data_IF_871890511066
#
_entry.id   IF_871890511066
#
_cell.length_a   1.000
_cell.length_b   1.000
_cell.length_c   1.000
_cell.angle_alpha   90.00
_cell.angle_beta   90.00
_cell.angle_gamma   90.00
#
_symmetry.space_group_name_H-M   'P 1'
#
loop_
_entity.id
_entity.type
_entity.pdbx_description
1 polymer ?
#
# COMPACT_ATOMS: atom_id res chain seq x y z
N UNK A 1 -4.10 27.86 6.53
CA UNK A 1 -2.65 28.77 6.73
C UNK A 1 -1.47 28.08 6.62
N UNK A 2 -0.37 28.32 6.23
CA UNK A 2 1.24 27.74 6.49
C UNK A 2 1.58 28.03 8.03
N UNK A 3 2.28 27.41 8.70
CA UNK A 3 3.23 27.83 9.94
C UNK A 3 4.63 26.98 9.49
N UNK A 4 5.89 27.77 10.36
CA UNK A 4 6.91 27.93 9.77
C UNK A 4 7.28 27.61 10.98
N UNK A 5 8.53 26.34 11.08
CA UNK A 5 9.03 26.11 12.33
C UNK A 5 10.49 25.47 12.05
N UNK A 6 11.55 25.75 13.12
CA UNK A 6 12.91 25.07 13.09
C UNK A 6 12.83 24.02 14.22
N UNK A 7 13.30 22.90 13.51
CA UNK A 7 13.65 22.13 14.89
C UNK A 7 14.84 21.94 15.64
N UNK A 8 15.89 22.89 14.68
CA UNK A 8 17.25 22.99 15.02
C UNK A 8 17.29 24.04 16.61
N UNK A 9 16.21 24.98 16.47
CA UNK A 9 16.38 26.03 17.10
C UNK A 9 14.96 25.99 18.36
N UNK A 10 13.80 25.29 17.98
CA UNK A 10 12.61 24.80 18.42
C UNK A 10 11.75 26.07 18.07
N UNK A 11 11.75 26.91 17.37
CA UNK A 11 11.11 27.67 16.97
C UNK A 11 9.96 28.01 16.42
N UNK A 12 9.03 27.87 16.66
CA UNK A 12 7.15 27.87 16.16
C UNK A 12 7.10 26.27 16.34
N UNK A 13 7.73 25.45 17.24
CA UNK A 13 7.46 24.33 17.45
C UNK A 13 5.84 23.81 18.67
N UNK A 14 5.85 24.87 19.56
CA UNK A 14 4.81 25.04 20.01
C UNK A 14 4.05 25.61 19.71
N UNK A 15 3.78 26.56 18.71
CA UNK A 15 2.51 27.36 18.00
C UNK A 15 2.19 26.16 16.76
N UNK A 16 2.68 24.92 16.54
CA UNK A 16 2.63 23.68 15.35
C UNK A 16 1.59 23.01 16.26
N UNK A 17 2.41 22.73 17.65
CA UNK A 17 1.51 21.98 18.69
C UNK A 17 0.28 22.37 18.82
N UNK A 18 0.28 23.38 19.17
CA UNK A 18 -1.46 24.27 19.69
C UNK A 18 -2.51 23.82 18.62
N UNK A 19 -1.78 23.98 17.12
CA UNK A 19 -2.78 23.99 15.33
C UNK A 19 -2.69 22.67 15.95
N UNK A 20 -2.18 21.59 16.01
CA UNK A 20 -2.22 20.03 15.96
C UNK A 20 -3.38 19.70 16.68
N UNK A 21 -3.30 19.88 18.70
CA UNK A 21 -3.99 19.76 19.72
C UNK A 21 -5.52 20.41 19.30
N UNK A 22 -5.42 21.19 18.47
CA UNK A 22 -6.85 21.92 18.16
C UNK A 22 -7.62 21.42 16.95
N UNK A 23 -6.88 21.18 16.18
CA UNK A 23 -7.50 20.06 14.93
C UNK A 23 -7.85 19.04 15.13
N UNK A 24 -6.96 18.33 16.07
CA UNK A 24 -7.67 17.04 16.87
C UNK A 24 -8.77 17.32 17.99
N UNK A 25 -8.63 17.88 18.56
CA UNK A 25 -10.40 18.35 19.51
C UNK A 25 -11.19 18.39 18.80
N UNK A 26 -11.17 19.40 17.73
CA UNK A 26 -12.50 19.58 16.55
C UNK A 26 -12.26 18.60 15.95
N UNK A 27 -11.95 17.73 15.13
CA UNK A 27 -12.21 16.30 14.65
C UNK A 27 -12.70 15.13 15.50
N UNK A 28 -12.13 15.31 16.65
CA UNK A 28 -12.39 14.33 17.23
C UNK A 28 -13.95 15.04 18.14
N UNK A 29 -14.24 15.61 18.19
CA UNK A 29 -15.94 16.29 18.48
C UNK A 29 -16.62 15.92 17.51
N UNK A 30 -16.33 16.62 16.33
CA UNK A 30 -17.17 16.13 15.05
C UNK A 30 -17.35 14.93 14.57
N UNK A 31 -15.96 13.59 14.94
CA UNK A 31 -16.45 12.57 14.91
C UNK A 31 -15.66 11.71 13.33
N UNK A 32 -15.13 12.91 12.77
CA UNK A 32 -14.71 13.24 11.65
C UNK A 32 -13.23 12.25 11.64
N UNK A 33 -12.55 12.15 13.08
CA UNK A 33 -11.53 12.12 12.97
C UNK A 33 -11.13 10.00 13.14
N UNK A 34 -12.50 9.23 14.02
CA UNK A 34 -12.82 8.28 14.27
C UNK A 34 -13.32 7.71 12.96
N UNK A 35 -13.86 8.28 11.89
CA UNK A 35 -14.34 7.83 10.76
C UNK A 35 -13.56 8.13 9.60
N UNK A 36 -12.39 8.94 9.81
CA UNK A 36 -11.19 8.94 8.56
C UNK A 36 -10.59 7.43 8.92
N UNK A 37 -10.03 7.24 10.23
CA UNK A 37 -9.24 6.22 10.84
C UNK A 37 -9.46 4.94 10.74
N UNK A 38 -11.01 4.51 10.74
CA UNK A 38 -11.60 3.44 9.83
C UNK A 38 -11.56 3.47 8.87
N UNK A 39 -11.89 4.29 7.75
CA UNK A 39 -11.50 3.67 6.83
C UNK A 39 -9.86 3.45 6.21
N UNK A 40 -8.85 4.26 6.91
CA UNK A 40 -7.49 3.83 6.82
C UNK A 40 -7.66 2.42 7.54
N UNK A 41 -8.02 2.13 8.31
CA UNK A 41 -8.13 0.37 8.98
C UNK A 41 -8.05 -0.32 7.76
N UNK A 42 -9.66 -0.23 7.16
CA UNK A 42 -9.66 -0.77 6.27
C UNK A 42 -8.98 -0.82 4.47
N UNK A 43 -8.47 0.22 4.83
CA UNK A 43 -7.30 0.21 3.47
C UNK A 43 -5.84 -0.51 3.91
N UNK A 44 -5.61 -0.42 4.95
CA UNK A 44 -4.46 -0.98 5.48
C UNK A 44 -4.51 -2.59 5.66
N UNK A 45 -6.16 -3.12 6.05
CA UNK A 45 -6.30 -4.39 5.73
C UNK A 45 -6.55 -5.04 4.17
N UNK A 46 -6.96 -4.09 3.01
CA UNK A 46 -6.57 -4.26 1.87
C UNK A 46 -5.09 -4.49 1.26
N UNK A 47 -4.12 -3.65 1.80
CA UNK A 47 -3.20 -3.56 1.54
C UNK A 47 -2.33 -4.86 1.97
N UNK A 48 -2.52 -5.39 3.39
CA UNK A 48 -1.65 -6.11 3.37
C UNK A 48 -2.39 -7.53 2.82
N UNK A 49 -3.41 -7.76 2.99
CA UNK A 49 -3.88 -8.76 2.39
C UNK A 49 -3.35 -8.47 0.56
N UNK A 50 -3.29 -8.21 0.08
CA UNK A 50 -2.34 -7.70 -1.75
C UNK A 50 -1.13 -8.42 -1.51
N UNK A 51 -0.50 -7.47 -0.39
CA UNK A 51 1.26 -7.37 0.00
C UNK A 51 1.03 -9.15 0.23
N UNK A 52 0.54 -9.95 0.96
CA UNK A 52 0.02 -11.24 1.35
C UNK A 52 0.03 -12.42 0.24
N UNK A 53 -0.69 -11.89 -0.59
CA UNK A 53 -0.96 -12.81 -1.86
C UNK A 53 0.25 -12.64 -3.07
N UNK A 54 1.04 -11.40 -3.18
CA UNK A 54 1.87 -11.21 -4.15
C UNK A 54 2.85 -11.72 -3.12
N UNK A 55 3.34 -11.92 -2.10
CA UNK A 55 4.32 -12.67 -1.52
C UNK A 55 3.97 -14.58 -1.58
N UNK A 56 2.72 -14.71 -0.96
CA UNK A 56 2.27 -16.16 -1.26
C UNK A 56 2.75 -16.78 -2.77
N UNK A 57 2.02 -16.04 -4.37
CA UNK A 57 2.73 -16.22 -5.32
C UNK A 57 3.84 -16.33 -6.03
N UNK A 58 4.63 -15.49 -5.76
CA UNK A 58 5.97 -15.64 -6.07
C UNK A 58 6.80 -16.43 -5.15
N UNK A 59 6.28 -17.11 -4.03
CA UNK A 59 6.95 -18.24 -3.13
C UNK A 59 6.63 -19.65 -3.55
N UNK A 60 5.85 -19.61 -4.15
CA UNK A 60 5.55 -21.36 -5.13
C UNK A 60 6.33 -21.56 -5.94
N UNK A 61 7.08 -23.14 -5.83
CA UNK A 61 7.74 -23.61 -6.15
C UNK A 61 7.54 -23.63 -8.08
N UNK A 62 6.34 -23.64 -8.54
CA UNK A 62 5.75 -23.93 -9.54
C UNK A 62 5.92 -22.48 -10.11
N UNK A 63 5.47 -21.50 -9.50
CA UNK A 63 5.81 -20.39 -10.28
C UNK A 63 7.22 -19.86 -10.37
N UNK A 64 7.90 -20.01 -9.18
CA UNK A 64 9.28 -19.49 -9.35
C UNK A 64 10.00 -20.49 -10.77
N UNK A 65 9.58 -21.40 -11.18
CA UNK A 65 10.42 -22.43 -12.05
C UNK A 65 9.94 -21.94 -13.25
N UNK A 66 8.32 -21.68 -13.82
CA UNK A 66 7.78 -21.16 -14.90
C UNK A 66 7.79 -19.70 -15.23
N UNK A 67 7.88 -19.08 -13.98
CA UNK A 67 8.36 -17.25 -14.25
C UNK A 67 9.21 -16.96 -15.19
N UNK A 68 10.71 -17.46 -15.38
CA UNK A 68 11.59 -16.55 -16.14
C UNK A 68 11.56 -17.41 -17.88
N UNK A 69 11.23 -18.46 -17.95
CA UNK A 69 10.59 -18.56 -18.99
C UNK A 69 9.66 -17.91 -20.02
N UNK A 70 8.49 -17.41 -19.27
CA UNK A 70 7.12 -17.19 -19.72
C UNK A 70 7.44 -15.80 -19.69
N UNK A 71 8.23 -14.89 -18.93
CA UNK A 71 8.94 -13.64 -18.98
C UNK A 71 9.86 -13.56 -20.58
N UNK A 72 10.78 -14.15 -20.81
CA UNK A 72 11.57 -14.12 -21.52
C UNK A 72 10.50 -14.64 -23.24
N UNK A 73 9.30 -15.46 -22.92
CA UNK A 73 8.29 -15.77 -24.40
C UNK A 73 7.41 -14.06 -24.33
N UNK A 74 7.52 -13.79 -23.45
CA UNK A 74 6.38 -12.20 -23.11
C UNK A 74 7.19 -10.97 -23.79
N UNK A 75 9.15 -11.26 -23.65
CA UNK A 75 9.86 -9.97 -24.17
C UNK A 75 9.85 -10.39 -25.73
N UNK A 76 10.17 -11.42 -26.17
CA UNK A 76 9.96 -12.01 -27.51
C UNK A 76 9.10 -11.75 -28.26
N UNK A 77 7.89 -11.48 -27.69
CA UNK A 77 6.54 -11.07 -28.59
C UNK A 77 5.83 -12.04 -28.36
N UNK A 78 5.85 -14.01 -28.20
CA UNK A 78 5.75 -15.06 -28.85
C UNK A 78 4.44 -15.29 -27.81
N UNK A 79 3.73 -14.71 -26.21
CA UNK A 79 3.23 -14.80 -25.41
C UNK A 79 2.64 -13.59 -25.29
N UNK A 80 1.29 -12.79 -25.49
CA UNK A 80 0.99 -11.68 -24.79
C UNK A 80 0.70 -12.07 -23.08
N UNK A 81 1.09 -10.35 -22.90
CA UNK A 81 0.68 -10.61 -21.47
C UNK A 81 -0.19 -11.04 -20.71
N UNK A 82 -1.49 -10.94 -20.95
CA UNK A 82 -2.61 -11.53 -20.42
C UNK A 82 -2.73 -12.89 -20.76
N UNK A 83 -2.20 -13.41 -21.02
CA UNK A 83 -1.95 -14.91 -21.41
C UNK A 83 -1.32 -15.18 -20.59
N UNK A 84 0.18 -14.98 -20.71
CA UNK A 84 1.24 -14.73 -19.19
C UNK A 84 0.63 -14.87 -18.10
N UNK A 85 -0.44 -13.78 -17.80
CA UNK A 85 -0.64 -13.61 -16.36
C UNK A 85 -1.49 -14.73 -15.74
N UNK A 86 -2.37 -15.10 -16.71
CA UNK A 86 -3.32 -16.21 -16.58
C UNK A 86 -2.55 -17.24 -16.26
N UNK A 87 -1.80 -17.94 -17.22
CA UNK A 87 -1.11 -19.28 -17.21
C UNK A 87 -0.46 -19.11 -15.65
N UNK A 88 0.33 -18.27 -15.34
CA UNK A 88 1.16 -17.98 -14.04
C UNK A 88 -0.24 -18.15 -13.18
N UNK A 89 -1.14 -17.69 -12.59
CA UNK A 89 -2.43 -17.65 -11.70
C UNK A 89 -2.98 -19.06 -11.49
N UNK A 90 -3.14 -20.10 -13.23
CA UNK A 90 -3.66 -21.06 -13.05
C UNK A 90 -2.88 -21.76 -12.59
N UNK A 91 -1.16 -21.95 -11.98
CA UNK A 91 -0.35 -22.91 -11.15
C UNK A 91 -0.74 -22.55 -10.04
N UNK A 92 -1.51 -21.84 -9.56
CA UNK A 92 -1.86 -21.81 -8.12
C UNK A 92 -3.24 -22.48 -7.64
N UNK A 93 -4.41 -23.02 -8.92
CA UNK A 93 -5.21 -23.47 -8.84
C UNK A 93 -4.86 -25.23 -8.52
N UNK A 94 -6.04 -25.72 -7.52
CA UNK A 94 -5.67 -27.59 -7.00
C UNK A 94 -5.87 -28.07 -8.41
#
# INVERSE_FOLDING_TARGET
>A
RAYTGSAATGAGIQALWEVIARFREQTTASGVLHARRREQTRDWLHTLIAEQLHAYFYNQPQVQAQLPGIEEAVMAGDLPVTAAAHSLLQLLQP
#
